data_IF_330672322838
#
_entry.id   IF_330672322838
#
_cell.length_a   1.000
_cell.length_b   1.000
_cell.length_c   1.000
_cell.angle_alpha   90.00
_cell.angle_beta   90.00
_cell.angle_gamma   90.00
#
_symmetry.space_group_name_H-M   'P 1'
#
loop_
_entity.id
_entity.type
_entity.pdbx_description
1 polymer ?
#
# COMPACT_ATOMS: atom_id res chain seq x y z
N UNK A 1 24.26 -47.54 -63.64
CA UNK A 1 25.01 -46.46 -64.90
C UNK A 1 24.81 -44.97 -63.93
N UNK A 2 25.93 -44.59 -63.91
CA UNK A 2 25.66 -43.88 -62.71
C UNK A 2 26.31 -42.05 -62.96
N UNK A 3 26.23 -41.41 -62.84
CA UNK A 3 26.57 -40.26 -62.57
C UNK A 3 26.36 -39.03 -61.54
N UNK A 4 27.54 -39.28 -60.37
CA UNK A 4 27.70 -38.33 -60.25
C UNK A 4 28.14 -37.24 -59.77
N UNK A 5 27.14 -36.03 -59.78
CA UNK A 5 27.66 -34.25 -60.57
C UNK A 5 27.93 -34.25 -58.50
N UNK A 6 29.32 -33.75 -58.19
CA UNK A 6 29.72 -33.08 -57.56
C UNK A 6 29.92 -31.41 -57.63
N UNK A 7 28.91 -31.67 -56.40
CA UNK A 7 28.44 -29.69 -55.92
C UNK A 7 29.24 -29.19 -54.98
N UNK A 8 30.51 -28.28 -55.15
CA UNK A 8 31.79 -27.78 -54.82
C UNK A 8 30.78 -26.44 -53.74
N UNK A 9 30.47 -26.15 -52.84
CA UNK A 9 30.25 -25.52 -51.87
C UNK A 9 31.21 -24.49 -51.49
N UNK A 10 31.09 -23.05 -52.25
CA UNK A 10 32.40 -22.01 -51.80
C UNK A 10 31.73 -21.75 -50.27
N UNK A 11 32.55 -21.57 -49.40
CA UNK A 11 32.38 -21.03 -47.91
C UNK A 11 32.82 -19.43 -48.68
N UNK A 12 31.95 -18.56 -48.81
CA UNK A 12 31.84 -17.09 -47.45
C UNK A 12 32.64 -17.07 -46.83
N UNK A 13 33.81 -16.42 -46.63
CA UNK A 13 34.22 -16.24 -45.51
C UNK A 13 33.39 -14.78 -44.76
N UNK A 14 32.54 -14.41 -43.53
CA UNK A 14 32.29 -13.55 -43.52
C UNK A 14 32.82 -13.01 -41.57
N UNK A 15 34.00 -12.09 -42.12
CA UNK A 15 34.27 -11.94 -40.93
C UNK A 15 33.48 -10.57 -40.45
N UNK A 16 33.29 -11.23 -39.10
CA UNK A 16 32.45 -10.14 -38.31
C UNK A 16 33.53 -9.35 -37.51
N UNK A 17 33.52 -7.97 -37.81
CA UNK A 17 33.59 -7.03 -37.23
C UNK A 17 33.42 -6.69 -35.84
N UNK A 18 33.80 -7.73 -34.74
CA UNK A 18 33.50 -7.46 -33.33
C UNK A 18 33.51 -6.02 -32.79
N UNK A 19 32.99 -4.82 -32.66
CA UNK A 19 33.43 -3.82 -32.21
C UNK A 19 32.27 -3.68 -30.65
N UNK A 20 33.62 -3.67 -30.09
CA UNK A 20 33.48 -3.76 -28.41
C UNK A 20 32.80 -2.22 -28.35
N UNK A 21 31.66 -2.52 -27.70
CA UNK A 21 30.47 -1.22 -27.37
C UNK A 21 31.38 -1.22 -25.78
N UNK A 22 32.02 -0.58 -25.07
CA UNK A 22 31.90 -0.47 -23.65
C UNK A 22 30.86 0.22 -23.33
N UNK A 23 29.69 -0.75 -22.28
CA UNK A 23 28.24 -0.16 -22.19
C UNK A 23 28.92 0.50 -20.12
N UNK A 24 28.97 2.14 -20.26
CA UNK A 24 29.02 2.82 -19.47
C UNK A 24 27.21 2.42 -19.01
N UNK A 25 27.68 1.32 -18.01
CA UNK A 25 26.58 1.17 -17.08
C UNK A 25 26.27 2.44 -16.14
N UNK A 26 25.84 3.49 -16.56
CA UNK A 26 25.54 4.25 -15.20
C UNK A 26 24.21 4.16 -14.55
N UNK A 27 25.13 3.66 -13.53
CA UNK A 27 24.02 3.19 -12.02
C UNK A 27 23.41 4.57 -11.51
N UNK A 28 23.00 5.08 -12.44
CA UNK A 28 21.94 5.72 -11.76
C UNK A 28 21.76 5.64 -10.21
N UNK A 29 22.20 5.64 -9.22
CA UNK A 29 21.92 5.69 -8.19
C UNK A 29 20.79 6.66 -7.78
N UNK A 30 19.37 6.16 -7.83
CA UNK A 30 18.18 7.02 -7.38
C UNK A 30 18.54 7.59 -5.68
N UNK A 31 19.08 8.32 -5.61
CA UNK A 31 19.40 8.95 -3.99
C UNK A 31 17.70 9.42 -3.63
N UNK A 32 17.58 8.13 -2.76
CA UNK A 32 16.02 8.50 -2.24
C UNK A 32 16.36 9.69 -1.50
N UNK A 33 15.35 10.76 -2.14
CA UNK A 33 15.01 12.29 -1.72
C UNK A 33 14.64 11.96 -0.16
N UNK A 34 15.46 13.26 0.26
CA UNK A 34 15.16 13.03 2.03
C UNK A 34 13.62 13.31 1.83
N UNK A 35 13.02 12.50 2.68
CA UNK A 35 11.67 13.28 3.24
C UNK A 35 11.41 14.61 3.61
N UNK A 36 10.61 15.46 2.68
CA UNK A 36 10.63 16.57 3.30
C UNK A 36 9.85 16.59 4.41
N UNK A 37 10.47 16.84 5.69
CA UNK A 37 10.50 16.65 7.34
C UNK A 37 8.98 18.13 7.12
N UNK A 38 9.08 19.05 6.51
CA UNK A 38 8.30 19.72 6.32
C UNK A 38 6.61 19.59 5.61
N UNK A 39 6.51 18.52 5.17
CA UNK A 39 5.16 17.85 5.03
C UNK A 39 4.57 16.69 6.07
N UNK A 40 5.26 16.26 6.97
CA UNK A 40 5.05 15.58 7.66
C UNK A 40 4.75 16.07 8.92
N UNK A 41 5.47 17.29 9.10
CA UNK A 41 5.16 18.18 10.18
C UNK A 41 3.87 18.83 9.98
N UNK A 42 3.33 19.44 8.65
CA UNK A 42 2.32 20.16 8.48
C UNK A 42 1.08 19.48 8.65
N UNK A 43 1.13 17.73 8.57
CA UNK A 43 -0.26 16.95 8.65
C UNK A 43 -0.04 16.42 10.12
N UNK A 44 1.01 16.82 10.96
CA UNK A 44 1.10 16.46 12.40
C UNK A 44 1.43 15.00 12.47
N UNK A 45 2.36 14.59 11.68
CA UNK A 45 2.97 12.76 12.32
C UNK A 45 4.30 12.81 11.60
N UNK A 46 4.52 11.78 12.74
CA UNK A 46 6.33 11.28 12.60
C UNK A 46 6.43 11.24 10.97
N UNK A 47 8.26 11.46 10.94
CA UNK A 47 8.82 10.91 9.84
C UNK A 47 9.16 9.66 9.48
N UNK A 48 8.85 8.78 10.43
CA UNK A 48 8.37 7.64 9.97
C UNK A 48 7.43 6.95 9.86
N UNK A 49 6.31 7.29 10.12
CA UNK A 49 4.81 7.43 9.75
C UNK A 49 4.77 7.89 8.19
N UNK A 50 5.37 8.96 7.83
CA UNK A 50 5.01 9.19 6.49
C UNK A 50 5.91 8.28 5.40
N UNK A 51 7.19 8.00 6.29
CA UNK A 51 8.28 7.25 5.44
C UNK A 51 7.16 5.73 4.93
N UNK A 52 6.59 5.33 5.97
CA UNK A 52 5.64 4.27 5.85
C UNK A 52 4.98 4.20 4.62
N UNK A 53 4.14 5.14 4.99
CA UNK A 53 2.94 5.69 3.77
C UNK A 53 3.37 5.89 2.94
N UNK A 54 4.19 6.29 2.55
CA UNK A 54 5.13 6.32 0.84
C UNK A 54 5.90 5.13 0.26
N UNK A 55 6.19 3.95 1.59
CA UNK A 55 6.71 2.70 0.83
C UNK A 55 5.67 2.06 0.70
N UNK A 56 4.53 1.91 1.17
CA UNK A 56 3.06 1.23 1.44
C UNK A 56 2.31 1.83 0.03
N UNK A 57 2.49 2.85 -0.31
CA UNK A 57 1.98 3.85 -1.57
C UNK A 57 2.27 3.06 -2.75
N UNK A 58 3.67 3.04 -2.80
CA UNK A 58 4.87 2.18 -3.94
C UNK A 58 4.47 1.06 -4.08
N UNK A 59 4.09 0.26 -3.06
CA UNK A 59 3.86 -1.43 -3.14
C UNK A 59 2.62 -1.60 -3.41
N UNK A 60 1.67 -0.64 -3.08
CA UNK A 60 0.28 -0.79 -4.09
C UNK A 60 0.06 -0.31 -5.17
N UNK A 61 0.93 0.57 -5.52
CA UNK A 61 1.10 0.81 -6.95
C UNK A 61 0.14 2.61 -6.80
N UNK A 62 -0.44 2.94 -5.70
CA UNK A 62 -0.19 4.33 -5.40
C UNK A 62 0.38 5.59 -6.06
N UNK A 63 0.01 6.28 -6.83
CA UNK A 63 0.40 7.54 -6.95
C UNK A 63 0.75 8.74 -5.56
N UNK A 64 2.39 9.14 -5.78
CA UNK A 64 1.94 9.99 -4.86
C UNK A 64 1.39 11.35 -4.59
N UNK A 65 0.81 11.39 -5.78
CA UNK A 65 -0.61 12.89 -5.76
C UNK A 65 -1.63 11.97 -5.13
N UNK A 66 -2.12 11.23 -5.38
CA UNK A 66 -3.23 9.79 -4.76
C UNK A 66 -2.73 9.63 -2.92
N UNK A 67 -2.07 10.00 -3.13
CA UNK A 67 -1.33 9.27 -1.66
C UNK A 67 -1.19 10.63 -0.64
N UNK A 68 -0.59 12.18 -1.34
CA UNK A 68 -0.77 13.32 -0.99
C UNK A 68 -2.19 13.58 -0.15
N UNK A 69 -3.38 13.34 -1.25
CA UNK A 69 -4.70 13.67 -1.28
C UNK A 69 -5.34 12.95 -0.23
N UNK A 70 -4.67 11.85 -0.29
CA UNK A 70 -5.79 10.86 0.50
C UNK A 70 -4.99 11.00 2.73
N UNK A 71 -3.64 11.54 2.58
CA UNK A 71 -3.22 12.60 3.90
C UNK A 71 -3.76 13.57 4.18
N UNK A 72 -3.48 14.25 2.91
CA UNK A 72 -4.87 15.78 3.29
C UNK A 72 -6.17 15.53 3.78
N UNK A 73 -6.52 14.52 2.73
CA UNK A 73 -8.12 14.53 3.40
C UNK A 73 -8.29 13.88 4.94
N UNK A 74 -7.33 12.91 5.22
CA UNK A 74 -7.39 11.99 6.71
C UNK A 74 -7.05 13.24 8.08
N UNK A 75 -6.20 14.19 7.12
CA UNK A 75 -5.45 15.44 8.37
C UNK A 75 -6.87 16.25 8.78
N UNK A 76 -7.74 16.77 7.45
CA UNK A 76 -8.58 17.49 7.91
C UNK A 76 -9.93 17.03 8.69
N UNK A 77 -9.91 15.37 8.33
CA UNK A 77 -11.43 14.72 8.93
C UNK A 77 -10.86 14.05 10.71
N UNK A 78 -9.24 14.15 10.98
CA UNK A 78 -9.57 14.34 12.12
C UNK A 78 -9.32 15.11 13.34
N UNK A 79 -9.55 16.46 12.71
CA UNK A 79 -10.04 18.09 13.37
C UNK A 79 -11.40 18.11 13.58
N UNK A 80 -12.62 17.31 12.90
CA UNK A 80 -13.43 17.17 13.05
C UNK A 80 -14.36 16.26 13.69
N UNK A 81 -13.86 15.87 14.87
CA UNK A 81 -14.79 15.19 15.50
C UNK A 81 -16.27 15.60 15.96
N UNK A 82 -17.04 14.93 14.58
CA UNK A 82 -18.86 16.09 14.48
C UNK A 82 -19.07 15.98 15.90
N UNK A 83 -19.33 17.01 16.18
CA UNK A 83 -19.91 17.75 17.26
C UNK A 83 -21.72 17.08 17.39
N UNK A 84 -21.96 16.46 16.88
CA UNK A 84 -23.47 15.88 16.95
C UNK A 84 -24.06 15.34 18.36
N UNK A 85 -24.51 16.04 18.82
CA UNK A 85 -24.80 15.84 20.23
C UNK A 85 -25.40 13.93 20.60
N UNK A 86 -24.69 13.56 21.09
CA UNK A 86 -25.32 11.92 21.74
C UNK A 86 -26.09 12.14 21.66
N UNK A 87 -27.30 12.00 20.88
CA UNK A 87 -28.53 11.00 21.03
C UNK A 87 -28.33 9.55 21.69
N UNK A 88 -28.94 9.05 23.11
CA UNK A 88 -28.43 8.10 23.78
C UNK A 88 -29.34 6.94 23.20
N UNK A 89 -28.79 6.52 21.86
CA UNK A 89 -28.99 5.09 21.63
C UNK A 89 -28.55 4.26 21.76
N UNK A 90 -28.75 3.38 22.09
CA UNK A 90 -27.91 1.78 22.20
C UNK A 90 -26.26 1.93 21.42
N UNK A 91 -25.41 1.97 21.93
CA UNK A 91 -24.41 2.06 21.47
C UNK A 91 -24.33 1.05 20.16
N UNK A 92 -24.71 0.44 19.64
CA UNK A 92 -24.45 0.15 18.07
C UNK A 92 -23.31 0.21 17.97
N UNK A 93 -22.13 -0.52 17.97
CA UNK A 93 -20.69 -0.58 17.13
C UNK A 93 -20.32 0.30 15.54
N UNK A 94 -20.67 1.84 15.21
CA UNK A 94 -20.43 2.07 14.02
C UNK A 94 -19.67 1.54 13.28
N UNK A 95 -19.39 0.20 12.41
CA UNK A 95 -18.82 -0.32 11.38
C UNK A 95 -19.27 0.68 9.91
N UNK A 96 -18.95 0.89 9.54
CA UNK A 96 -18.51 2.07 8.22
C UNK A 96 -17.79 1.24 7.06
N UNK A 97 -17.22 0.18 7.12
CA UNK A 97 -16.45 -0.04 6.29
C UNK A 97 -15.22 0.12 6.17
N UNK A 98 -14.06 0.30 5.30
CA UNK A 98 -13.12 1.01 4.96
C UNK A 98 -13.07 2.22 4.32
N UNK A 99 -14.32 2.79 4.64
CA UNK A 99 -14.69 4.36 4.89
C UNK A 99 -13.65 5.70 5.01
N UNK A 100 -12.98 5.46 5.63
CA UNK A 100 -12.00 6.05 5.97
C UNK A 100 -10.76 5.35 6.87
N UNK A 101 -9.57 6.37 6.68
CA UNK A 101 -9.45 7.80 5.90
C UNK A 101 -8.73 7.74 4.49
N UNK A 102 -9.01 6.81 3.53
CA UNK A 102 -8.82 6.64 2.76
C UNK A 102 -10.24 6.30 1.66
N UNK A 103 -10.70 7.32 1.27
CA UNK A 103 -11.69 7.51 -0.05
C UNK A 103 -11.26 7.44 -1.34
N UNK A 104 -11.68 5.74 -1.90
CA UNK A 104 -11.54 5.70 -3.56
C UNK A 104 -10.73 4.64 -4.39
N UNK A 105 -10.35 3.82 -3.19
CA UNK A 105 -9.38 2.30 -3.71
C UNK A 105 -10.22 1.57 -4.52
N UNK A 106 -10.99 1.44 -4.84
CA UNK A 106 -11.90 0.86 -5.63
C UNK A 106 -12.14 -0.19 -5.12
N UNK A 107 -12.20 -2.02 -5.70
CA UNK A 107 -12.15 -3.25 -5.45
C UNK A 107 -11.44 -3.61 -4.47
N UNK A 108 -10.53 -3.38 -4.13
CA UNK A 108 -9.66 -3.76 -2.82
C UNK A 108 -10.46 -2.97 -1.70
N UNK A 109 -11.35 -1.91 -1.77
CA UNK A 109 -12.46 -2.06 -0.15
C UNK A 109 -13.33 -3.12 0.06
N UNK A 110 -13.75 -3.46 -0.92
CA UNK A 110 -14.91 -4.47 -1.12
C UNK A 110 -14.24 -6.11 -0.50
N UNK A 111 -12.92 -5.83 -0.62
CA UNK A 111 -12.04 -7.03 -0.42
C UNK A 111 -11.97 -6.99 1.10
N UNK A 112 -11.54 -5.90 1.21
CA UNK A 112 -11.19 -5.56 3.21
C UNK A 112 -12.19 -5.09 4.27
N UNK A 113 -13.89 -5.11 3.22
CA UNK A 113 -14.74 -4.92 4.35
C UNK A 113 -14.72 -5.48 5.72
N UNK A 114 -14.70 -6.78 5.43
CA UNK A 114 -14.68 -7.56 6.82
C UNK A 114 -13.71 -7.35 7.89
N UNK A 115 -12.65 -7.13 7.17
CA UNK A 115 -11.61 -6.62 7.80
C UNK A 115 -11.35 -5.28 8.32
N UNK A 116 -11.64 -4.53 7.89
CA UNK A 116 -11.97 -2.89 8.37
C UNK A 116 -13.19 -2.98 9.63
N UNK A 117 -14.44 -3.65 9.36
CA UNK A 117 -15.74 -3.90 10.24
C UNK A 117 -15.20 -4.35 11.60
N UNK A 118 -14.02 -5.61 11.57
CA UNK A 118 -13.17 -5.79 12.29
C UNK A 118 -12.45 -4.76 13.24
N UNK A 119 -11.98 -4.23 12.74
CA UNK A 119 -10.78 -2.80 13.07
C UNK A 119 -12.04 -2.26 13.52
N UNK A 120 -12.86 -1.59 13.52
CA UNK A 120 -13.46 -0.76 13.81
C UNK A 120 -14.34 -1.20 14.95
N UNK A 121 -14.68 -2.52 15.39
CA UNK A 121 -14.98 -2.91 16.43
C UNK A 121 -13.99 -2.81 17.45
N UNK A 122 -12.77 -3.24 17.04
CA UNK A 122 -11.77 -3.34 18.04
C UNK A 122 -11.28 -1.58 18.73
N UNK A 123 -11.70 -0.93 17.88
CA UNK A 123 -12.02 0.94 18.37
C UNK A 123 -12.00 1.19 19.38
N UNK A 124 -13.65 0.58 19.14
CA UNK A 124 -15.06 0.67 20.11
C UNK A 124 -14.66 0.46 21.12
N UNK A 125 -15.15 1.51 22.36
CA UNK A 125 -15.31 1.11 23.45
C UNK A 125 -15.39 -0.10 23.85
N UNK A 126 -16.54 -1.35 23.48
CA UNK A 126 -16.57 -2.23 23.82
C UNK A 126 -15.26 -2.92 23.54
N UNK A 127 -15.22 -2.99 21.94
CA UNK A 127 -13.88 -3.93 21.31
C UNK A 127 -12.03 -3.30 21.91
N UNK A 128 -11.85 -2.39 22.84
CA UNK A 128 -10.43 -2.61 22.75
C UNK A 128 -10.70 -2.48 24.46
N UNK A 129 -11.36 -3.03 25.47
CA UNK A 129 -11.94 -2.90 26.45
C UNK A 129 -10.49 -3.86 26.96
N UNK A 130 -9.63 -4.53 26.36
CA UNK A 130 -8.18 -5.70 26.17
C UNK A 130 -6.91 -5.15 25.84
N UNK A 131 -7.43 -4.27 24.59
CA UNK A 131 -6.67 -4.09 24.11
C UNK A 131 -6.19 -2.71 23.87
N UNK A 132 -4.57 -2.72 23.42
CA UNK A 132 -4.43 -1.25 23.12
C UNK A 132 -4.52 -0.68 21.62
N UNK A 133 -4.74 0.75 21.10
CA UNK A 133 -4.64 0.86 19.91
C UNK A 133 -3.61 0.07 18.91
N UNK A 134 -2.64 0.02 19.41
CA UNK A 134 -1.20 0.13 18.35
C UNK A 134 -1.61 -2.18 18.08
N UNK A 135 -2.19 -2.61 18.79
CA UNK A 135 -2.96 -4.14 19.03
C UNK A 135 -4.08 -4.25 18.10
N UNK A 136 -4.98 -3.56 17.86
CA UNK A 136 -6.37 -3.01 16.76
C UNK A 136 -5.63 -2.95 15.50
N UNK A 137 -4.22 -2.35 15.61
CA UNK A 137 -4.01 -1.99 13.90
C UNK A 137 -3.08 -2.81 13.54
N UNK A 138 -2.41 -3.63 14.39
CA UNK A 138 -1.63 -5.02 13.95
C UNK A 138 -2.57 -5.87 13.57
N UNK A 139 -3.48 -6.33 14.58
CA UNK A 139 -4.75 -7.28 14.33
C UNK A 139 -4.92 -6.96 12.49
N UNK A 140 -5.49 -5.73 12.54
CA UNK A 140 -5.94 -5.49 10.92
C UNK A 140 -4.90 -5.72 9.90
N UNK A 141 -4.01 -5.23 10.10
CA UNK A 141 -2.72 -5.44 9.22
C UNK A 141 -2.71 -7.05 8.96
N UNK A 142 -2.41 -7.45 10.09
CA UNK A 142 -2.66 -9.68 10.22
C UNK A 142 -3.51 -9.12 8.56
N UNK A 143 -5.09 -9.59 9.29
CA UNK A 143 -6.14 -9.91 8.54
C UNK A 143 -6.36 -9.48 6.91
N UNK A 144 -5.87 -8.47 6.58
CA UNK A 144 -5.82 -7.62 5.83
C UNK A 144 -4.66 -8.92 4.72
N UNK A 145 -3.80 -9.07 4.95
CA UNK A 145 -2.81 -9.86 4.74
C UNK A 145 -3.17 -11.53 4.29
N UNK A 146 -3.79 -11.78 5.19
CA UNK A 146 -4.49 -13.27 5.12
C UNK A 146 -5.53 -13.14 4.12
N UNK A 147 -6.18 -12.44 4.05
CA UNK A 147 -6.94 -11.45 2.86
C UNK A 147 -6.83 -11.69 1.77
N UNK A 148 -5.63 -10.86 1.32
CA UNK A 148 -5.15 -11.14 0.07
C UNK A 148 -3.76 -12.60 -0.27
N UNK A 149 -3.91 -13.18 0.73
CA UNK A 149 -3.11 -14.53 0.96
C UNK A 149 -3.79 -15.70 0.37
N UNK A 150 -5.39 -15.41 0.78
CA UNK A 150 -6.49 -16.07 0.56
C UNK A 150 -6.80 -16.21 -0.96
N UNK A 151 -6.95 -14.79 -1.19
CA UNK A 151 -7.46 -14.18 -2.63
C UNK A 151 -6.85 -14.45 -3.63
N UNK A 152 -5.49 -14.34 -3.89
CA UNK A 152 -4.71 -14.23 -4.89
C UNK A 152 -3.32 -14.87 -4.65
N UNK A 153 -2.71 -15.74 -5.69
CA UNK A 153 -1.80 -16.72 -5.57
C UNK A 153 -0.80 -16.08 -5.77
N UNK A 154 0.41 -15.78 -4.34
CA UNK A 154 0.82 -15.53 -3.96
C UNK A 154 3.11 -14.43 -5.03
N UNK A 155 2.30 -15.73 -6.08
CA UNK A 155 3.38 -15.18 -7.02
C UNK A 155 2.86 -13.96 -7.96
N UNK A 156 1.73 -13.88 -7.84
CA UNK A 156 0.89 -12.54 -8.63
C UNK A 156 0.88 -11.14 -8.23
N UNK A 157 1.54 -10.57 -9.60
CA UNK A 157 1.88 -8.87 -9.15
C UNK A 157 0.26 -8.35 -8.39
N UNK A 158 -1.29 -8.61 -8.59
CA UNK A 158 -1.98 -8.12 -7.56
C UNK A 158 -2.07 -8.95 -6.18
N UNK A 159 -1.37 -10.24 -5.85
CA UNK A 159 -1.07 -10.41 -4.48
C UNK A 159 -0.30 -9.28 -4.05
N UNK A 160 0.66 -8.99 -4.31
CA UNK A 160 1.85 -7.85 -3.98
C UNK A 160 1.33 -6.42 -3.97
N UNK A 161 0.20 -6.02 -5.27
CA UNK A 161 -0.21 -4.85 -4.78
C UNK A 161 -1.59 -4.82 -4.05
N UNK A 162 -1.86 -6.18 -3.27
CA UNK A 162 -3.03 -6.17 -2.08
C UNK A 162 -2.54 -6.35 -0.99
N UNK A 163 -1.12 -6.60 -1.03
CA UNK A 163 -0.05 -6.33 0.56
C UNK A 163 0.31 -4.93 0.39
N UNK A 164 0.55 -4.56 -0.37
CA UNK A 164 1.00 -2.89 -0.74
C UNK A 164 0.28 -2.40 0.33
N UNK A 165 -1.79 -2.32 -0.60
CA UNK A 165 -2.60 -1.62 -0.27
C UNK A 165 -2.66 -2.13 1.41
N UNK A 166 -2.38 -3.04 1.65
CA UNK A 166 -3.16 -3.82 3.33
C UNK A 166 -1.64 -3.08 4.53
N UNK A 167 -0.66 -2.19 3.70
CA UNK A 167 0.57 -2.11 4.83
C UNK A 167 -0.31 -0.36 4.55
N UNK A 168 -0.39 -0.31 3.25
CA UNK A 168 -0.94 1.17 2.99
C UNK A 168 -2.18 2.03 4.22
N UNK A 169 -3.13 0.74 4.34
CA UNK A 169 -4.15 0.95 5.42
C UNK A 169 -3.33 0.95 6.34
N UNK A 170 -2.66 0.09 6.89
CA UNK A 170 -2.27 0.21 7.81
C UNK A 170 -1.69 1.18 8.89
N UNK A 171 -0.66 1.77 7.83
CA UNK A 171 0.30 3.06 8.24
C UNK A 171 -1.37 4.16 7.68
N UNK A 172 -2.30 4.42 7.15
CA UNK A 172 -2.60 5.75 7.47
C UNK A 172 -3.68 5.32 9.17
N UNK A 173 -4.12 4.06 9.55
CA UNK A 173 -4.71 4.22 10.48
C UNK A 173 -3.53 4.74 11.64
N UNK A 174 -2.50 4.40 12.03
CA UNK A 174 -1.48 4.30 12.54
C UNK A 174 -1.05 5.90 12.46
N UNK A 175 -1.42 6.87 11.65
CA UNK A 175 -1.01 8.30 11.58
C UNK A 175 -2.09 8.72 11.73
N UNK A 176 -3.43 8.54 11.55
CA UNK A 176 -4.39 9.40 11.49
C UNK A 176 -5.08 8.60 12.61
N UNK A 177 -5.09 7.78 12.40
CA UNK A 177 -6.44 6.59 13.71
C UNK A 177 -6.70 7.18 15.09
N UNK A 178 -6.03 7.97 15.79
CA UNK A 178 -6.01 8.06 17.17
C UNK A 178 -7.30 8.74 18.13
N UNK A 179 -7.63 9.55 17.12
CA UNK A 179 -9.11 10.17 17.71
C UNK A 179 -10.08 9.56 17.52
N UNK A 180 -10.15 8.14 16.86
CA UNK A 180 -11.40 7.41 16.67
C UNK A 180 -11.00 6.31 17.55
N UNK A 181 -10.01 5.98 18.38
CA UNK A 181 -9.81 5.30 19.43
C UNK A 181 -10.64 5.37 20.68
N UNK A 182 -11.53 4.70 20.76
CA UNK A 182 -11.96 4.90 22.46
C UNK A 182 -11.96 4.44 24.16
N UNK A 183 -10.21 3.53 23.52
CA UNK A 183 -10.05 3.20 24.54
C UNK A 183 -9.25 4.27 25.94
#
# INVERSE_FOLDING_TARGET
>A
MDAVGGMVRRTAGITVLSVLFPALFMTHSVAAQPVSTATSDAMGISASEYAGIASAARAAGISEAQMTRDMAYAARTRVSPSSTPAMSMSASVQVNSCSNPVPGHGYQNALFDADCNAHDVCYSAEGNAVRSRAQCDEQFRRAMNATCTRTFVSTNIEHKRCIGTASYYYWMVRAFGAPYFKG
#
